data_IF_596092387762
#
_entry.id   IF_596092387762
#
_cell.length_a   1.000
_cell.length_b   1.000
_cell.length_c   1.000
_cell.angle_alpha   90.00
_cell.angle_beta   90.00
_cell.angle_gamma   90.00
#
_symmetry.space_group_name_H-M   'P 1'
#
loop_
_entity.id
_entity.type
_entity.pdbx_description
1 polymer ?
#
# COMPACT_ATOMS: atom_id res chain seq x y z
N UNK A 1 7.43 -6.69 -11.15
CA UNK A 1 7.26 -7.07 -9.71
C UNK A 1 6.74 -6.17 -8.73
N UNK A 2 5.34 -6.42 -8.11
CA UNK A 2 5.01 -5.08 -7.25
C UNK A 2 5.36 -5.34 -6.13
N UNK A 3 5.01 -4.00 -5.37
CA UNK A 3 5.54 -3.85 -3.88
C UNK A 3 5.25 -4.85 -2.86
N UNK A 4 4.25 -5.65 -3.29
CA UNK A 4 3.13 -6.86 -2.58
C UNK A 4 4.53 -7.97 -2.64
N UNK A 5 4.93 -8.19 -3.96
CA UNK A 5 5.81 -9.14 -4.33
C UNK A 5 6.92 -8.56 -3.74
N UNK A 6 7.52 -7.72 -3.47
CA UNK A 6 8.95 -7.04 -3.37
C UNK A 6 9.18 -7.82 -1.38
N UNK A 7 7.71 -6.85 -1.06
CA UNK A 7 7.45 -7.46 0.37
C UNK A 7 7.72 -8.70 0.76
N UNK A 8 6.68 -9.88 0.09
CA UNK A 8 6.94 -11.04 0.11
C UNK A 8 8.17 -11.83 -0.13
N UNK A 9 8.73 -11.57 -1.08
CA UNK A 9 9.96 -11.77 -1.52
C UNK A 9 10.72 -11.61 -0.25
N UNK A 10 10.91 -10.18 0.40
CA UNK A 10 11.61 -9.65 1.47
C UNK A 10 11.72 -10.39 2.75
N UNK A 11 10.51 -10.48 3.06
CA UNK A 11 9.76 -11.58 4.07
C UNK A 11 10.33 -13.41 4.20
N UNK A 12 10.02 -13.84 2.62
CA UNK A 12 10.74 -15.35 2.79
C UNK A 12 12.00 -14.84 3.07
N UNK A 13 13.15 -14.35 2.75
CA UNK A 13 14.52 -14.36 2.23
C UNK A 13 14.59 -13.99 4.16
N UNK A 14 13.98 -13.65 4.41
CA UNK A 14 14.09 -12.90 6.20
C UNK A 14 14.02 -14.39 6.85
N UNK A 15 12.89 -14.79 6.86
CA UNK A 15 12.36 -16.16 7.50
C UNK A 15 13.77 -17.25 7.13
N UNK A 16 14.13 -17.37 5.48
CA UNK A 16 15.65 -18.12 5.23
C UNK A 16 16.69 -17.90 6.04
N UNK A 17 16.94 -16.91 6.57
CA UNK A 17 18.11 -16.27 7.48
C UNK A 17 18.01 -16.49 8.78
N UNK A 18 16.76 -17.04 9.13
CA UNK A 18 16.11 -17.18 10.79
C UNK A 18 17.21 -18.07 11.34
N UNK A 19 17.44 -17.60 12.30
CA UNK A 19 18.39 -18.73 13.53
C UNK A 19 17.76 -18.86 14.82
N UNK A 20 18.15 -19.16 15.71
CA UNK A 20 17.27 -18.78 16.84
C UNK A 20 18.40 -17.71 17.70
N UNK A 21 19.73 -17.86 17.29
CA UNK A 21 20.29 -16.18 17.76
C UNK A 21 19.88 -15.03 17.30
N UNK A 22 18.82 -15.13 16.19
CA UNK A 22 18.53 -13.82 15.67
C UNK A 22 17.09 -13.35 15.59
N UNK A 23 15.70 -14.78 15.77
CA UNK A 23 14.60 -14.33 15.68
C UNK A 23 13.77 -13.45 15.65
N UNK A 24 14.24 -12.85 17.46
CA UNK A 24 13.58 -11.98 18.26
C UNK A 24 13.63 -10.71 17.08
N UNK A 25 14.70 -10.23 16.51
CA UNK A 25 15.52 -9.02 15.36
C UNK A 25 14.62 -9.43 14.15
N UNK A 26 14.66 -10.17 13.30
CA UNK A 26 13.94 -11.22 12.41
C UNK A 26 12.31 -11.12 12.42
N UNK A 27 11.92 -11.28 13.30
CA UNK A 27 10.42 -10.83 13.59
C UNK A 27 9.92 -9.59 13.97
N UNK A 28 11.03 -8.88 14.18
CA UNK A 28 10.66 -7.53 14.23
C UNK A 28 10.90 -6.71 13.42
N UNK A 29 12.05 -7.10 12.67
CA UNK A 29 11.78 -6.43 11.35
C UNK A 29 10.64 -7.05 10.02
N UNK A 30 10.35 -8.53 10.30
CA UNK A 30 9.38 -8.65 9.34
C UNK A 30 7.85 -8.17 9.69
N UNK A 31 7.56 -7.72 11.19
CA UNK A 31 6.46 -6.78 11.77
C UNK A 31 6.49 -5.65 11.17
N UNK A 32 7.70 -5.07 11.03
CA UNK A 32 7.98 -3.81 10.17
C UNK A 32 7.67 -3.46 9.29
N UNK A 33 7.78 -4.61 8.04
CA UNK A 33 7.59 -4.56 6.38
C UNK A 33 5.95 -5.16 6.17
N UNK A 34 5.60 -5.82 7.37
CA UNK A 34 3.89 -6.21 7.14
C UNK A 34 3.05 -4.30 7.33
N UNK A 35 3.66 -3.96 8.81
CA UNK A 35 2.91 -2.73 9.05
C UNK A 35 2.87 -1.59 7.94
N UNK A 36 4.33 -1.54 7.39
CA UNK A 36 4.42 -0.57 6.09
C UNK A 36 3.45 -1.01 4.86
N UNK A 37 3.82 -2.54 4.84
CA UNK A 37 2.42 -2.99 3.78
C UNK A 37 0.69 -2.34 3.56
N UNK A 38 0.66 -2.71 5.41
CA UNK A 38 -0.80 -2.24 5.69
C UNK A 38 -0.82 -0.87 5.66
N UNK A 39 -0.12 0.14 6.08
CA UNK A 39 -0.12 1.51 5.59
C UNK A 39 0.28 1.60 4.03
N UNK A 40 0.33 1.32 3.30
CA UNK A 40 0.22 1.32 2.04
C UNK A 40 -0.36 1.34 1.43
N UNK A 41 -1.91 0.16 1.39
CA UNK A 41 -3.50 -0.35 1.24
C UNK A 41 -4.05 0.62 2.03
N UNK A 42 -3.66 0.99 2.82
CA UNK A 42 -4.41 2.05 3.58
C UNK A 42 -4.61 3.42 2.67
N UNK A 43 -3.63 3.97 2.61
CA UNK A 43 -3.01 5.29 1.63
C UNK A 43 -3.76 5.01 0.36
N UNK A 44 -3.31 3.71 -0.22
CA UNK A 44 -4.10 3.56 -1.58
C UNK A 44 -5.50 3.60 -1.52
N UNK A 45 -6.46 2.93 -0.59
CA UNK A 45 -7.25 3.36 -0.71
C UNK A 45 -8.08 4.04 0.30
N UNK A 46 -7.50 5.24 1.05
CA UNK A 46 -7.59 6.93 0.69
C UNK A 46 -7.69 7.67 -0.05
N UNK A 47 -6.66 7.52 -1.28
CA UNK A 47 -6.47 8.09 -2.44
C UNK A 47 -7.60 7.68 -3.48
N UNK A 48 -7.85 6.23 -3.55
CA UNK A 48 -9.01 6.01 -4.43
C UNK A 48 -10.54 6.58 -3.56
N UNK A 49 -10.76 6.60 -2.63
CA UNK A 49 -11.98 7.09 -2.09
C UNK A 49 -11.90 8.41 -2.26
N UNK A 50 -10.95 9.58 -2.17
CA UNK A 50 -10.44 10.76 -2.61
C UNK A 50 -11.75 10.84 -3.97
N UNK A 51 -10.36 10.13 -4.74
CA UNK A 51 -10.77 10.76 -6.32
C UNK A 51 -12.12 9.67 -6.51
N UNK A 52 -12.42 8.84 -6.18
CA UNK A 52 -14.04 8.57 -6.67
C UNK A 52 -14.89 9.27 -5.39
N UNK A 53 -14.78 10.18 -4.90
CA UNK A 53 -15.37 10.70 -4.02
C UNK A 53 -17.09 11.36 -4.57
N UNK A 54 -18.35 11.74 -4.43
CA UNK A 54 -19.07 12.36 -5.09
C UNK A 54 -19.03 13.50 -5.43
N UNK A 55 -18.46 14.45 -4.50
CA UNK A 55 -17.42 15.53 -4.92
C UNK A 55 -16.43 15.61 -6.32
N UNK A 56 -15.47 14.86 -5.60
CA UNK A 56 -14.86 14.97 -7.08
C UNK A 56 -15.33 14.09 -8.87
N UNK A 57 -16.25 13.66 -8.57
CA UNK A 57 -17.26 12.88 -9.35
C UNK A 57 -18.48 13.89 -10.16
N UNK A 58 -18.30 15.16 -8.51
CA UNK A 58 -19.66 16.11 -9.70
C UNK A 58 -18.48 17.67 -10.19
N UNK A 59 -17.63 17.74 -9.57
CA UNK A 59 -16.60 18.39 -10.60
C UNK A 59 -16.00 18.15 -11.64
N UNK A 60 -15.99 16.83 -11.70
CA UNK A 60 -15.73 16.35 -13.66
C UNK A 60 -16.22 16.11 -14.38
N UNK A 61 -17.74 16.50 -13.70
CA UNK A 61 -19.40 16.57 -14.91
C UNK A 61 -19.40 17.99 -14.91
N UNK A 62 -19.29 18.76 -14.01
CA UNK A 62 -19.14 20.10 -14.52
C UNK A 62 -17.94 20.94 -15.59
N UNK A 63 -16.83 20.03 -15.08
CA UNK A 63 -16.08 20.38 -16.10
C UNK A 63 -15.71 19.48 -17.50
N UNK A 64 -16.73 18.73 -17.54
CA UNK A 64 -17.24 17.84 -18.95
C UNK A 64 -18.12 19.00 -20.02
N UNK A 65 -18.81 19.63 -18.99
CA UNK A 65 -20.27 20.26 -19.49
C UNK A 65 -19.76 21.36 -19.99
N UNK A 66 -18.67 22.45 -19.11
CA UNK A 66 -17.97 23.97 -19.78
C UNK A 66 -17.32 23.76 -20.90
N UNK A 67 -16.63 22.67 -21.09
CA UNK A 67 -15.75 21.95 -22.58
C UNK A 67 -16.48 21.69 -23.70
N UNK A 68 -18.09 21.81 -23.58
CA UNK A 68 -18.71 21.33 -24.67
C UNK A 68 -20.28 22.58 -25.08
N UNK A 69 -19.64 23.58 -24.71
CA UNK A 69 -20.35 24.82 -24.66
C UNK A 69 -19.10 25.46 -25.84
#
# INVERSE_FOLDING_TARGET
MSERDQAAWAIQALKDLQTDGNHFTIDGIIKVIDDQQAEIESLRGSMEGQLWSPTSWHQDQQAQQQTKS
#
